data_IF_523916751020
#
_entry.id   IF_523916751020
#
_cell.length_a   1.000
_cell.length_b   1.000
_cell.length_c   1.000
_cell.angle_alpha   90.00
_cell.angle_beta   90.00
_cell.angle_gamma   90.00
#
_symmetry.space_group_name_H-M   'P 1'
#
loop_
_entity.id
_entity.type
_entity.pdbx_description
1 polymer ?
#
# COMPACT_ATOMS: atom_id res chain seq x y z
N UNK A 1 9.19 -19.26 14.76
CA UNK A 1 9.74 -18.25 15.62
C UNK A 1 9.89 -16.83 15.17
N UNK A 2 9.50 -15.89 15.71
CA UNK A 2 9.85 -14.35 15.33
C UNK A 2 11.18 -14.15 15.66
N UNK A 3 12.01 -13.72 14.99
CA UNK A 3 13.61 -13.31 14.93
C UNK A 3 13.16 -11.74 16.23
N UNK A 4 14.24 -12.43 17.25
CA UNK A 4 14.42 -11.32 18.26
C UNK A 4 15.30 -10.24 18.51
N UNK A 5 16.28 -10.73 17.38
CA UNK A 5 17.34 -9.64 17.05
C UNK A 5 16.65 -8.22 16.74
N UNK A 6 17.45 -7.15 17.34
CA UNK A 6 16.62 -5.80 16.91
C UNK A 6 18.03 -5.42 15.64
N UNK A 7 16.64 -5.59 14.42
CA UNK A 7 17.37 -4.70 13.29
C UNK A 7 17.62 -3.58 13.99
N UNK A 8 19.02 -2.80 13.58
CA UNK A 8 19.57 -1.53 13.82
C UNK A 8 18.98 -0.67 12.73
N UNK A 9 18.80 0.51 13.33
CA UNK A 9 18.00 1.64 12.47
C UNK A 9 19.41 2.04 11.08
N UNK A 10 18.01 1.86 9.64
CA UNK A 10 19.07 1.83 8.57
C UNK A 10 19.47 3.68 8.35
N UNK A 11 20.19 3.49 7.45
CA UNK A 11 20.65 5.10 7.42
C UNK A 11 19.48 5.90 6.84
N UNK A 12 19.71 7.18 7.13
CA UNK A 12 17.94 7.93 6.72
C UNK A 12 18.44 8.53 5.39
N UNK A 13 17.61 8.16 4.61
CA UNK A 13 17.13 8.52 3.53
C UNK A 13 16.81 9.67 2.90
N UNK A 14 16.57 10.12 3.59
CA UNK A 14 15.78 11.57 3.62
C UNK A 14 14.41 11.52 2.96
N UNK A 15 13.57 10.54 3.09
CA UNK A 15 12.34 10.14 2.05
C UNK A 15 11.27 10.08 3.46
N UNK A 16 11.37 10.78 4.53
CA UNK A 16 10.20 11.17 5.69
C UNK A 16 10.35 12.93 5.16
N UNK A 17 11.50 13.51 5.15
CA UNK A 17 11.51 15.13 5.11
C UNK A 17 10.92 15.16 3.44
N UNK A 18 11.53 14.40 2.31
CA UNK A 18 10.93 14.71 0.99
C UNK A 18 9.00 14.49 1.13
N UNK A 19 8.76 13.48 1.56
CA UNK A 19 7.23 13.27 1.68
C UNK A 19 6.44 14.25 2.29
N UNK A 20 7.05 14.91 3.63
CA UNK A 20 6.59 15.90 3.82
C UNK A 20 6.35 16.83 3.19
N UNK A 21 7.85 17.85 2.82
CA UNK A 21 7.57 18.78 1.69
C UNK A 21 6.78 18.49 0.31
N UNK A 22 6.49 17.24 0.08
CA UNK A 22 5.27 17.00 -0.65
C UNK A 22 3.89 17.16 -0.57
N UNK A 23 3.69 16.69 0.88
CA UNK A 23 2.26 16.69 1.35
C UNK A 23 1.88 18.11 1.77
N UNK A 24 3.18 18.71 2.33
CA UNK A 24 2.60 20.45 2.18
C UNK A 24 2.63 21.53 1.00
N UNK A 25 3.04 20.86 0.21
CA UNK A 25 2.58 21.49 -1.18
C UNK A 25 1.53 21.27 -1.77
N UNK A 26 1.27 20.08 -1.67
CA UNK A 26 0.23 19.38 -1.87
C UNK A 26 -1.66 20.14 -1.56
N UNK A 27 -0.94 20.91 0.25
CA UNK A 27 -2.09 21.25 0.92
C UNK A 27 -2.15 22.59 0.88
N UNK A 28 -1.12 23.21 0.51
CA UNK A 28 -1.31 24.63 -0.21
C UNK A 28 -1.90 24.87 -1.78
N UNK A 29 -1.91 23.69 -2.96
CA UNK A 29 -2.55 23.61 -3.62
C UNK A 29 -4.81 23.58 -4.04
N UNK A 30 -4.98 24.74 -4.55
CA UNK A 30 -6.05 24.75 -4.58
C UNK A 30 -6.29 23.94 -5.69
N UNK A 31 -6.52 22.79 -5.61
CA UNK A 31 -7.05 21.58 -6.55
C UNK A 31 -8.25 20.41 -6.23
N UNK A 32 -8.97 20.38 -6.38
CA UNK A 32 -9.62 19.19 -6.07
C UNK A 32 -9.05 17.96 -5.74
N UNK A 33 -10.03 16.90 -5.17
CA UNK A 33 -8.90 15.33 -4.31
C UNK A 33 -8.28 14.90 -5.68
N UNK A 34 -9.14 14.76 -7.07
CA UNK A 34 -8.75 13.60 -8.24
C UNK A 34 -7.44 14.68 -9.01
N UNK A 35 -7.32 15.94 -8.98
CA UNK A 35 -6.22 16.75 -9.35
C UNK A 35 -4.91 16.32 -8.21
N UNK A 36 -5.37 16.64 -7.22
CA UNK A 36 -4.16 15.82 -6.15
C UNK A 36 -3.89 14.50 -5.89
N UNK A 37 -5.01 13.13 -6.27
CA UNK A 37 -4.48 12.14 -6.57
C UNK A 37 -3.50 11.99 -7.83
N UNK A 38 -3.72 12.49 -8.84
CA UNK A 38 -3.08 12.83 -9.99
C UNK A 38 -1.95 13.32 -9.85
N UNK A 39 -1.73 14.45 -9.34
CA UNK A 39 -0.20 15.14 -8.46
C UNK A 39 0.88 13.64 -8.14
N UNK A 40 -0.09 13.10 -7.13
CA UNK A 40 0.68 11.49 -5.81
C UNK A 40 0.92 10.73 -6.84
N UNK A 41 0.80 10.40 -7.90
CA UNK A 41 0.67 9.44 -8.76
C UNK A 41 2.15 9.72 -9.80
N UNK A 42 1.88 11.00 -10.06
CA UNK A 42 3.56 11.51 -10.76
C UNK A 42 4.59 11.52 -10.27
N UNK A 43 4.32 12.04 -8.72
CA UNK A 43 5.44 11.91 -8.14
C UNK A 43 5.86 10.11 -7.61
N UNK A 44 4.80 9.29 -7.66
CA UNK A 44 5.47 8.11 -7.12
C UNK A 44 6.31 7.43 -8.94
N UNK A 45 5.34 7.47 -9.86
CA UNK A 45 6.50 7.06 -10.90
C UNK A 45 7.45 8.06 -11.42
N UNK A 46 7.68 9.27 -10.99
CA UNK A 46 8.90 9.73 -10.92
C UNK A 46 9.87 9.44 -10.28
N UNK A 47 9.21 9.10 -8.79
CA UNK A 47 10.36 8.05 -8.24
C UNK A 47 11.41 7.03 -8.14
N UNK A 48 10.33 6.61 -9.07
CA UNK A 48 10.48 4.84 -9.49
C UNK A 48 11.14 4.93 -10.77
N UNK A 49 11.12 6.25 -11.75
CA UNK A 49 11.40 6.34 -13.37
C UNK A 49 12.90 5.60 -13.61
N UNK A 50 13.95 5.25 -12.64
CA UNK A 50 15.06 5.09 -12.30
C UNK A 50 14.96 3.52 -12.59
N UNK A 51 14.87 2.67 -11.35
CA UNK A 51 14.03 1.22 -11.46
C UNK A 51 13.05 0.75 -12.74
N UNK A 52 12.17 1.74 -12.88
CA UNK A 52 11.39 1.47 -13.95
C UNK A 52 11.85 0.62 -15.56
N UNK A 53 12.62 1.90 -15.55
CA UNK A 53 14.15 1.91 -16.86
C UNK A 53 15.16 0.95 -16.87
N UNK A 54 15.58 0.31 -15.78
CA UNK A 54 16.69 -0.46 -15.48
C UNK A 54 16.19 -2.03 -15.72
N UNK A 55 14.53 -2.40 -14.72
CA UNK A 55 14.04 -3.39 -15.16
C UNK A 55 13.38 -3.37 -16.46
N UNK A 56 13.04 -2.93 -17.14
CA UNK A 56 12.83 -2.82 -18.79
C UNK A 56 13.70 -3.04 -19.47
N UNK A 57 14.52 -2.57 -18.69
CA UNK A 57 16.10 -3.39 -19.83
C UNK A 57 16.22 -4.47 -19.72
N UNK A 58 16.98 -5.16 -18.79
CA UNK A 58 16.69 -6.40 -18.16
C UNK A 58 15.66 -7.35 -18.26
N UNK A 59 14.56 -6.71 -18.85
CA UNK A 59 13.62 -7.79 -19.39
C UNK A 59 13.19 -7.83 -20.43
N UNK A 60 14.25 -7.06 -21.50
CA UNK A 60 14.33 -7.04 -22.67
C UNK A 60 12.49 -5.97 -23.04
N UNK A 61 12.57 -5.33 -22.54
CA UNK A 61 11.02 -4.40 -23.28
C UNK A 61 11.81 -3.42 -24.14
N UNK A 62 11.21 -3.35 -25.13
CA UNK A 62 11.56 -2.39 -26.36
C UNK A 62 10.83 -1.16 -25.91
N UNK A 63 11.78 -0.14 -25.91
CA UNK A 63 11.80 1.44 -25.51
C UNK A 63 10.37 1.84 -26.27
N UNK A 64 9.78 1.29 -27.02
CA UNK A 64 8.84 1.84 -27.88
C UNK A 64 7.06 1.25 -27.13
N UNK A 65 7.60 -0.16 -26.62
CA UNK A 65 6.25 -0.84 -25.99
C UNK A 65 6.17 -0.11 -24.14
N UNK A 66 7.68 0.23 -23.83
CA UNK A 66 7.64 0.64 -22.30
C UNK A 66 7.14 2.41 -22.58
N UNK A 67 7.68 2.77 -23.71
CA UNK A 67 6.85 4.40 -23.76
C UNK A 67 5.05 4.28 -24.06
N UNK A 68 5.05 3.29 -24.86
CA UNK A 68 3.28 3.08 -25.33
C UNK A 68 2.42 2.89 -23.91
N UNK A 69 2.93 2.60 -23.17
CA UNK A 69 2.52 2.15 -21.81
C UNK A 69 1.96 3.56 -21.02
N UNK A 70 3.25 4.39 -20.82
CA UNK A 70 3.38 5.72 -20.69
C UNK A 70 2.38 5.87 -19.36
N UNK A 71 2.01 6.99 -18.77
CA UNK A 71 2.11 7.60 -17.45
C UNK A 71 0.37 6.28 -16.93
N UNK A 72 -0.58 6.33 -17.81
CA UNK A 72 -2.18 6.21 -17.87
C UNK A 72 -1.89 4.45 -17.74
N UNK A 73 -1.29 3.97 -18.44
CA UNK A 73 -0.64 2.23 -18.18
C UNK A 73 -0.39 1.73 -17.12
N UNK A 74 0.56 2.95 -16.72
CA UNK A 74 1.72 2.30 -15.43
C UNK A 74 0.64 2.66 -14.30
N UNK A 75 -0.11 3.58 -13.93
CA UNK A 75 -1.35 3.92 -13.24
C UNK A 75 -1.71 3.16 -12.95
N UNK A 76 -2.51 2.61 -14.09
CA UNK A 76 -3.24 0.91 -14.34
C UNK A 76 -2.99 -0.20 -14.16
N UNK A 77 -1.35 -0.31 -14.32
CA UNK A 77 -0.72 -1.65 -13.95
C UNK A 77 -0.60 -1.76 -12.42
N UNK A 78 -0.10 -0.78 -12.11
CA UNK A 78 0.38 -0.54 -10.52
C UNK A 78 -1.25 -0.92 -9.69
N UNK A 79 -2.63 -0.02 -10.46
CA UNK A 79 -3.51 -0.23 -9.44
C UNK A 79 -3.82 -1.19 -9.79
N UNK A 80 -3.88 -2.35 -10.24
CA UNK A 80 -4.39 -3.97 -10.87
C UNK A 80 -3.31 -4.77 -9.94
N UNK A 81 -2.29 -4.61 -9.11
CA UNK A 81 -1.58 -5.73 -8.39
C UNK A 81 -1.85 -5.44 -6.68
N UNK A 82 -1.82 -6.72 -6.22
CA UNK A 82 -2.78 -6.75 -5.25
C UNK A 82 -1.92 -5.92 -4.02
N UNK A 83 -0.32 -5.97 -3.81
CA UNK A 83 0.32 -5.79 -2.71
C UNK A 83 0.52 -3.81 -3.45
N UNK A 84 0.88 -3.81 -4.43
CA UNK A 84 1.39 -2.39 -5.18
C UNK A 84 0.59 -1.59 -5.29
N UNK A 85 -0.73 -2.04 -5.82
CA UNK A 85 -1.98 -1.52 -5.61
C UNK A 85 -2.06 -0.64 -4.64
N UNK A 86 -2.25 -1.54 -3.35
CA UNK A 86 -2.54 -1.09 -2.20
C UNK A 86 -1.58 -0.31 -1.61
N UNK A 87 -0.22 -0.32 -2.01
CA UNK A 87 0.62 0.66 -1.56
C UNK A 87 0.11 2.26 -1.69
N UNK A 88 -0.16 1.89 -3.46
CA UNK A 88 -0.60 3.55 -3.96
C UNK A 88 -1.46 3.95 -3.60
N UNK A 89 -2.05 3.62 -3.05
CA UNK A 89 -4.15 3.65 -2.73
C UNK A 89 -3.36 4.52 -1.05
N UNK A 90 -2.76 3.57 -0.10
CA UNK A 90 -1.91 4.34 1.28
C UNK A 90 -1.40 5.35 0.86
N UNK A 91 -0.22 5.63 0.03
CA UNK A 91 0.31 6.58 -0.46
C UNK A 91 -0.82 7.74 -0.26
N UNK A 92 -1.47 8.05 -1.39
CA UNK A 92 -2.58 8.46 -1.78
C UNK A 92 -3.56 8.81 -0.52
N UNK A 93 -3.98 8.16 0.12
CA UNK A 93 -4.77 8.74 1.40
C UNK A 93 -3.87 8.87 2.44
N UNK A 94 -2.82 9.15 2.61
CA UNK A 94 -2.14 9.51 3.11
C UNK A 94 -1.61 11.15 2.86
N UNK A 95 -1.23 11.25 1.55
CA UNK A 95 -0.74 12.56 1.14
C UNK A 95 -2.12 13.84 0.49
N UNK A 96 -2.98 12.94 0.45
CA UNK A 96 -4.58 13.61 0.76
C UNK A 96 -5.08 14.21 1.74
N UNK A 97 -4.70 13.56 2.98
CA UNK A 97 -4.88 13.88 4.50
C UNK A 97 -4.13 15.28 4.85
N UNK A 98 -5.07 16.04 4.72
CA UNK A 98 -4.13 17.71 5.40
C UNK A 98 -3.48 17.69 6.06
N UNK A 99 -2.35 18.54 6.48
CA UNK A 99 -1.92 18.11 7.81
C UNK A 99 -1.30 16.68 8.25
N UNK A 100 -1.10 15.93 7.15
CA UNK A 100 -0.60 14.51 7.64
C UNK A 100 1.44 15.34 8.06
N UNK A 101 1.52 14.25 9.23
CA UNK A 101 3.05 14.33 9.61
C UNK A 101 3.49 13.20 9.39
N UNK A 102 4.51 13.34 8.41
CA UNK A 102 5.52 11.69 8.20
C UNK A 102 6.08 11.96 9.18
N UNK A 103 6.17 10.25 9.60
CA UNK A 103 7.46 9.19 10.54
C UNK A 103 8.39 8.61 10.12
N UNK A 104 9.39 8.32 10.88
CA UNK A 104 10.47 7.37 9.75
C UNK A 104 9.99 6.37 9.61
N UNK A 105 9.06 5.38 10.32
CA UNK A 105 8.60 4.01 9.94
C UNK A 105 7.37 4.10 9.11
N UNK A 106 7.17 5.25 8.94
CA UNK A 106 5.55 5.12 7.93
C UNK A 106 6.16 4.23 6.48
N UNK A 107 6.97 4.73 5.44
CA UNK A 107 7.22 3.99 4.57
C UNK A 107 7.45 2.15 4.60
N UNK A 108 7.86 1.97 5.88
CA UNK A 108 8.46 0.56 6.23
C UNK A 108 6.97 0.22 6.23
N UNK A 109 5.94 0.61 7.05
CA UNK A 109 4.50 -0.06 7.54
C UNK A 109 3.88 0.05 6.45
N UNK A 110 3.98 1.07 4.91
CA UNK A 110 3.34 1.05 4.09
C UNK A 110 3.32 0.05 3.42
N UNK A 111 4.33 -0.21 2.37
CA UNK A 111 5.59 -1.45 1.90
C UNK A 111 4.56 -2.65 2.72
N UNK A 112 4.99 -3.21 4.09
CA UNK A 112 4.57 -3.88 4.28
C UNK A 112 3.60 -4.59 4.68
N UNK A 113 2.75 -3.64 4.87
CA UNK A 113 1.33 -3.77 5.45
C UNK A 113 0.21 -4.14 4.18
N UNK A 114 1.09 -3.69 3.11
CA UNK A 114 0.41 -2.95 1.52
C UNK A 114 0.68 -4.76 1.17
N UNK A 115 1.83 -5.32 1.24
CA UNK A 115 2.02 -6.21 1.21
C UNK A 115 1.32 -7.36 1.47
N UNK A 116 1.66 -7.94 2.93
CA UNK A 116 0.57 -8.55 3.79
C UNK A 116 -1.11 -8.61 3.29
N UNK A 117 -1.46 -7.12 3.21
CA UNK A 117 -3.15 -7.12 2.99
C UNK A 117 -3.14 -8.00 1.86
N UNK A 118 -2.30 -7.64 0.65
CA UNK A 118 -2.54 -8.02 -0.50
C UNK A 118 -2.75 -9.27 -1.27
N UNK A 119 -2.11 -10.29 0.30
CA UNK A 119 -1.79 -12.00 -0.12
C UNK A 119 -2.29 -12.47 1.40
N UNK A 120 -2.92 -11.68 2.24
CA UNK A 120 -3.52 -12.46 3.84
C UNK A 120 -5.02 -12.14 3.78
N UNK A 121 -5.53 -13.19 4.50
CA UNK A 121 -7.07 -12.76 4.88
C UNK A 121 -7.31 -12.21 6.13
N UNK A 122 -6.29 -12.20 6.84
CA UNK A 122 -6.09 -11.31 7.78
C UNK A 122 -4.74 -10.35 8.26
N UNK A 123 -4.46 -9.21 8.26
CA UNK A 123 -4.02 -8.33 8.72
C UNK A 123 -3.84 -7.92 10.01
N UNK A 124 -2.79 -7.17 10.65
CA UNK A 124 -2.99 -6.61 12.39
C UNK A 124 -2.18 -5.90 11.69
N UNK A 125 -2.71 -4.56 12.32
CA UNK A 125 -1.46 -3.26 11.92
C UNK A 125 -1.89 -2.23 13.32
N UNK A 126 -0.86 -1.17 13.80
CA UNK A 126 -1.66 -0.25 14.30
C UNK A 126 -2.30 0.50 14.26
N UNK A 127 -2.71 1.48 15.39
CA UNK A 127 -4.20 2.13 15.41
C UNK A 127 -3.79 2.99 13.98
N UNK A 128 -2.71 4.08 13.62
CA UNK A 128 -2.61 4.79 13.26
C UNK A 128 -2.47 4.67 11.71
N UNK A 129 -1.81 3.39 10.90
CA UNK A 129 -2.38 2.27 9.68
C UNK A 129 -3.57 1.81 9.43
N UNK A 130 -4.52 1.55 9.94
CA UNK A 130 -5.64 0.48 9.97
C UNK A 130 -6.35 1.55 9.19
N UNK A 131 -6.51 2.67 9.12
CA UNK A 131 -7.91 3.54 8.61
C UNK A 131 -7.32 3.57 7.30
N UNK A 132 -6.10 4.27 6.89
CA UNK A 132 -5.28 4.24 5.17
C UNK A 132 -5.40 2.99 4.48
N UNK A 133 -5.46 1.79 5.06
CA UNK A 133 -5.27 0.14 4.55
C UNK A 133 -6.71 0.33 4.57
N UNK A 134 -7.29 -0.04 5.46
CA UNK A 134 -9.02 -0.35 5.14
C UNK A 134 -9.26 0.23 4.34
N UNK A 135 -9.61 1.29 4.14
CA UNK A 135 -9.80 2.86 2.86
C UNK A 135 -9.59 1.90 1.73
N UNK A 136 -8.05 1.53 1.47
CA UNK A 136 -7.28 0.99 0.42
C UNK A 136 -8.03 0.26 -0.19
N UNK A 137 -8.42 -0.87 0.82
CA UNK A 137 -8.58 -2.27 0.64
C UNK A 137 -10.47 -2.10 0.06
N UNK A 138 -11.22 -1.64 1.03
CA UNK A 138 -12.29 -0.85 0.30
C UNK A 138 -12.39 -0.32 -1.16
N UNK A 139 -11.60 0.72 -1.51
CA UNK A 139 -11.76 1.15 -2.75
C UNK A 139 -10.76 0.15 -4.03
N UNK A 140 -10.52 -1.13 -3.69
CA UNK A 140 -9.81 -1.49 -4.69
C UNK A 140 -10.71 -3.28 -4.41
N UNK A 141 -11.68 -3.19 -3.77
CA UNK A 141 -12.69 -4.20 -3.47
C UNK A 141 -12.27 -5.81 -3.39
N UNK A 142 -11.42 -5.19 -2.29
CA UNK A 142 -10.66 -6.39 -1.60
C UNK A 142 -11.09 -6.80 -0.13
N UNK A 143 -10.42 -8.07 0.24
CA UNK A 143 -11.85 -9.05 1.29
C UNK A 143 -10.72 -9.02 2.50
N UNK A 144 -9.45 -8.61 2.33
CA UNK A 144 -8.78 -8.81 3.55
C UNK A 144 -9.19 -7.89 4.79
N UNK A 145 -9.18 -8.95 6.10
CA UNK A 145 -9.49 -8.40 7.24
C UNK A 145 -8.55 -7.28 8.04
N UNK A 146 -8.57 -6.21 8.30
CA UNK A 146 -7.32 -5.34 9.34
C UNK A 146 -8.02 -5.37 10.55
N UNK A 147 -6.94 -5.83 11.49
CA UNK A 147 -7.15 -5.79 12.87
C UNK A 147 -6.42 -4.99 13.52
N UNK A 148 -6.56 -4.37 14.89
CA UNK A 148 -5.58 -3.39 15.99
C UNK A 148 -5.29 -4.20 17.16
N UNK A 149 -5.60 -5.30 16.82
CA UNK A 149 -5.27 -6.44 18.35
C UNK A 149 -5.27 -7.55 17.77
N UNK A 150 -4.13 -8.41 18.45
CA UNK A 150 -3.75 -9.68 18.04
C UNK A 150 -4.91 -10.85 18.34
N UNK A 151 -5.42 -10.56 19.37
CA UNK A 151 -6.15 -11.43 20.36
C UNK A 151 -8.13 -11.19 19.06
N UNK A 152 -7.96 -9.88 18.87
CA UNK A 152 -9.15 -10.07 17.61
C UNK A 152 -9.05 -10.38 16.74
N UNK A 153 -8.20 -10.57 16.04
CA UNK A 153 -7.75 -11.56 14.97
C UNK A 153 -7.31 -13.04 14.83
N UNK A 154 -7.48 -13.32 15.96
CA UNK A 154 -7.01 -14.62 16.67
C UNK A 154 -8.28 -15.45 16.75
N UNK A 155 -9.67 -14.23 17.21
CA UNK A 155 -11.00 -14.82 17.69
C UNK A 155 -11.66 -14.99 16.17
N UNK A 156 -11.18 -14.22 15.29
CA UNK A 156 -11.58 -14.06 13.69
C UNK A 156 -11.36 -15.23 12.91
N UNK A 157 -10.07 -15.64 13.25
CA UNK A 157 -9.06 -16.88 12.43
C UNK A 157 -9.98 -18.52 13.00
N UNK A 158 -10.35 -18.45 14.86
CA UNK A 158 -10.71 -19.42 15.18
C UNK A 158 -12.21 -19.96 14.64
N UNK A 159 -13.09 -18.88 14.60
CA UNK A 159 -14.56 -18.72 14.09
C UNK A 159 -14.02 -19.04 12.41
N UNK A 160 -13.20 -18.50 11.44
CA UNK A 160 -13.31 -19.02 10.31
C UNK A 160 -12.93 -20.27 9.81
N UNK A 161 -12.01 -21.29 10.77
CA UNK A 161 -11.45 -22.34 10.90
C UNK A 161 -12.84 -23.33 11.32
N UNK A 162 -13.90 -22.93 12.48
CA UNK A 162 -14.54 -23.93 13.24
C UNK A 162 -15.62 -23.65 11.78
N UNK A 163 -16.49 -22.50 11.21
CA UNK A 163 -17.11 -22.54 9.97
C UNK A 163 -16.45 -23.67 8.77
N UNK A 164 -15.36 -23.49 8.39
CA UNK A 164 -14.94 -24.40 7.38
C UNK A 164 -14.57 -25.95 8.04
N UNK A 165 -14.81 -26.32 9.39
CA UNK A 165 -14.24 -27.84 9.27
C UNK A 165 -15.79 -28.45 9.79
N UNK A 166 -17.24 -27.78 9.91
CA UNK A 166 -18.13 -28.36 10.00
C UNK A 166 -19.20 -28.74 8.67
N UNK A 167 -18.43 -29.91 8.37
CA UNK A 167 -19.47 -30.64 7.17
C UNK A 167 -20.69 -30.42 6.74
N UNK A 168 -21.43 -29.89 5.49
CA UNK A 168 -22.14 -30.07 4.96
C UNK A 168 -23.19 -31.66 5.54
N UNK A 169 -23.95 -31.60 6.68
CA UNK A 169 -24.85 -32.80 6.82
C UNK A 169 -25.20 -32.75 5.18
N UNK A 170 -25.06 -34.16 4.65
CA UNK A 170 -26.18 -34.64 3.27
C UNK A 170 -27.66 -34.51 3.79
N UNK A 171 -28.25 -33.52 2.97
CA UNK A 171 -29.64 -33.67 2.66
C UNK A 171 -30.08 -34.64 2.92
N UNK A 172 -31.16 -35.51 3.60
CA UNK A 172 -31.86 -36.25 3.54
C UNK A 172 -33.25 -36.64 2.23
#
# INVERSE_FOLDING_TARGET
MLDTQRVEEGPDTGWMAASQRFSDWLDELDQDSQQKRRAIDIHIVKDLQQELAEEAAAADVPKELFRQWGFKGWVRAIGGAPAVGLFREMLQSRHLNKGTTWRHNDLTDIVYLSCAAGYADFVVCEKHMRDPLQHGLKRMGRSAQVYRRLTDAVAAIEELLEAHSSPASPAQ
#
